data_IF_829307624367
#
_entry.id   IF_829307624367
#
_cell.length_a   1.000
_cell.length_b   1.000
_cell.length_c   1.000
_cell.angle_alpha   90.00
_cell.angle_beta   90.00
_cell.angle_gamma   90.00
#
_symmetry.space_group_name_H-M   'P 1'
#
loop_
_entity.id
_entity.type
_entity.pdbx_description
1 polymer ?
#
# COMPACT_ATOMS: atom_id res chain seq x y z
N UNK A 1 14.96 15.69 -24.52
CA UNK A 1 15.05 14.17 -25.26
C UNK A 1 14.66 13.36 -23.35
N UNK A 2 14.91 13.50 -21.89
CA UNK A 2 14.61 12.82 -21.07
C UNK A 2 13.33 12.84 -20.65
N UNK A 3 12.11 12.96 -21.40
CA UNK A 3 10.91 13.30 -20.95
C UNK A 3 10.11 11.98 -21.75
N UNK A 4 10.66 11.58 -23.19
CA UNK A 4 10.16 10.29 -23.89
C UNK A 4 10.48 9.02 -23.40
N UNK A 5 11.75 8.82 -22.83
CA UNK A 5 12.42 7.82 -21.85
C UNK A 5 11.43 7.62 -20.79
N UNK A 6 11.15 8.78 -19.66
CA UNK A 6 10.41 8.25 -18.25
C UNK A 6 8.63 8.08 -18.97
N UNK A 7 8.41 8.35 -19.66
CA UNK A 7 7.09 7.61 -20.53
C UNK A 7 7.32 6.33 -20.85
N UNK A 8 8.46 5.76 -21.55
CA UNK A 8 8.40 4.66 -22.02
C UNK A 8 8.91 3.07 -20.34
N UNK A 9 9.64 3.78 -19.54
CA UNK A 9 9.60 3.10 -18.56
C UNK A 9 8.80 2.79 -17.49
N UNK A 10 7.73 3.95 -17.41
CA UNK A 10 6.51 4.11 -16.69
C UNK A 10 5.61 2.98 -17.16
N UNK A 11 5.39 3.46 -18.70
CA UNK A 11 4.66 2.55 -19.38
C UNK A 11 5.12 1.09 -19.03
N UNK A 12 6.07 1.17 -19.48
CA UNK A 12 6.83 -0.68 -19.18
C UNK A 12 6.97 -1.05 -17.50
N UNK A 13 6.58 -0.36 -16.41
CA UNK A 13 6.20 -0.80 -15.33
C UNK A 13 4.47 -0.85 -15.47
N UNK A 14 4.10 -0.09 -15.79
CA UNK A 14 2.63 -0.43 -15.99
C UNK A 14 2.04 -1.70 -16.61
N UNK A 15 2.65 -2.06 -17.91
CA UNK A 15 2.73 -3.67 -18.31
C UNK A 15 3.02 -4.45 -17.56
N UNK A 16 3.79 -3.95 -16.68
CA UNK A 16 3.76 -5.51 -15.67
C UNK A 16 3.81 -5.62 -14.38
N UNK A 17 2.82 -4.29 -14.04
CA UNK A 17 1.97 -4.44 -12.85
C UNK A 17 0.78 -5.17 -13.16
N UNK A 18 0.05 -4.93 -14.12
CA UNK A 18 -1.50 -5.35 -14.69
C UNK A 18 -1.83 -6.57 -14.01
N UNK A 19 -1.33 -7.76 -13.50
CA UNK A 19 -1.27 -8.59 -12.42
C UNK A 19 -1.77 -8.38 -11.54
N UNK A 20 -1.35 -7.35 -11.01
CA UNK A 20 -1.13 -6.53 -9.56
C UNK A 20 -2.50 -5.44 -9.32
N UNK A 21 -2.38 -4.60 -10.71
CA UNK A 21 -3.32 -3.76 -10.67
C UNK A 21 -4.84 -3.96 -9.48
N UNK A 22 -5.44 -5.48 -9.66
CA UNK A 22 -6.62 -5.62 -9.08
C UNK A 22 -6.42 -5.34 -7.90
N UNK A 23 -4.90 -5.79 -6.92
CA UNK A 23 -4.76 -5.82 -5.64
C UNK A 23 -4.47 -4.38 -5.44
N UNK A 24 -3.61 -3.77 -5.78
CA UNK A 24 -3.65 -2.21 -5.65
C UNK A 24 -5.08 -1.44 -5.49
N UNK A 25 -6.17 -1.58 -6.59
CA UNK A 25 -7.55 -0.93 -6.52
C UNK A 25 -8.10 -1.58 -5.29
N UNK A 26 -7.94 -2.78 -4.91
CA UNK A 26 -8.89 -3.34 -3.50
C UNK A 26 -7.70 -2.56 -2.24
N UNK A 27 -6.58 -2.68 -2.40
CA UNK A 27 -5.73 -2.21 -1.27
C UNK A 27 -6.32 -0.23 -1.90
N UNK A 28 -6.07 0.56 -2.24
CA UNK A 28 -7.23 1.88 -2.27
C UNK A 28 -8.29 1.90 -1.66
N UNK A 29 -9.35 1.14 -1.84
CA UNK A 29 -10.53 1.07 -1.88
C UNK A 29 -10.69 0.67 -0.05
N UNK A 30 -9.59 -0.28 -0.07
CA UNK A 30 -9.87 -0.57 1.85
C UNK A 30 -8.95 0.87 2.71
N UNK A 31 -8.12 1.48 2.31
CA UNK A 31 -7.63 2.88 2.54
C UNK A 31 -8.92 3.67 2.66
N UNK A 32 -9.74 3.78 1.71
CA UNK A 32 -10.77 4.83 1.32
C UNK A 32 -11.77 4.73 2.60
N UNK A 33 -11.75 3.48 2.57
CA UNK A 33 -12.84 3.01 3.65
C UNK A 33 -12.20 3.01 4.91
N UNK A 34 -11.37 3.01 5.31
CA UNK A 34 -10.64 3.46 6.45
C UNK A 34 -10.68 4.89 6.83
N UNK A 35 -10.21 5.49 5.87
CA UNK A 35 -10.04 7.07 6.06
C UNK A 35 -11.77 7.25 6.56
N UNK A 36 -12.97 7.13 5.55
CA UNK A 36 -14.26 7.33 5.98
C UNK A 36 -14.47 6.66 7.50
N UNK A 37 -13.92 5.71 8.01
CA UNK A 37 -14.27 5.33 9.03
C UNK A 37 -13.75 5.86 10.31
N UNK A 38 -12.56 6.99 10.43
CA UNK A 38 -12.32 8.49 10.63
C UNK A 38 -12.78 9.26 11.00
N UNK A 39 -13.51 9.65 10.04
CA UNK A 39 -15.00 10.66 9.71
C UNK A 39 -15.78 10.21 11.01
N UNK A 40 -16.39 8.70 10.99
CA UNK A 40 -16.96 8.57 11.80
C UNK A 40 -16.72 8.34 13.37
N UNK A 41 -15.17 8.35 13.49
CA UNK A 41 -14.46 8.36 14.72
C UNK A 41 -14.96 9.41 15.43
N UNK A 42 -14.79 10.76 14.61
CA UNK A 42 -14.98 12.11 15.35
C UNK A 42 -16.54 12.42 15.04
N UNK A 43 -17.73 12.32 14.31
CA UNK A 43 -18.57 12.23 14.92
C UNK A 43 -19.19 11.28 16.03
N UNK A 44 -19.11 10.16 16.51
CA UNK A 44 -19.16 9.36 17.94
C UNK A 44 -18.18 10.21 18.89
N UNK A 45 -16.86 10.40 18.72
CA UNK A 45 -16.83 11.13 19.85
C UNK A 45 -17.75 12.22 20.07
N UNK A 46 -17.52 13.50 19.22
CA UNK A 46 -18.41 14.40 19.41
C UNK A 46 -19.84 14.16 20.21
N UNK A 47 -20.30 12.81 19.96
CA UNK A 47 -21.68 12.95 20.49
C UNK A 47 -21.55 12.12 21.79
N UNK A 48 -20.54 11.33 21.80
CA UNK A 48 -20.40 10.80 23.81
C UNK A 48 -20.00 11.84 24.46
N UNK A 49 -19.00 12.69 24.23
CA UNK A 49 -18.70 13.93 24.88
C UNK A 49 -20.66 14.85 25.32
N UNK A 50 -20.99 14.68 24.55
CA UNK A 50 -22.40 15.77 24.22
C UNK A 50 -23.29 14.93 25.29
N UNK A 51 -23.56 13.68 25.25
CA UNK A 51 -24.10 12.70 26.15
C UNK A 51 -23.87 13.10 27.40
N UNK A 52 -22.45 13.06 27.54
CA UNK A 52 -21.46 12.76 28.76
C UNK A 52 -22.17 14.01 30.01
N UNK A 53 -21.73 15.19 28.69
CA UNK A 53 -22.27 16.69 29.59
C UNK A 53 -24.14 16.82 29.63
N UNK A 54 -24.53 16.20 28.76
CA UNK A 54 -26.11 16.27 29.43
C UNK A 54 -26.65 15.34 30.26
N UNK A 55 -25.57 14.72 30.78
CA UNK A 55 -26.11 13.67 31.73
C UNK A 55 -26.79 12.40 31.05
N UNK A 56 -27.15 11.81 30.34
CA UNK A 56 -27.82 11.58 29.42
C UNK A 56 -27.11 10.16 29.32
N UNK A 57 -27.55 9.00 30.26
CA UNK A 57 -26.87 7.96 30.35
C UNK A 57 -27.29 6.86 29.05
N UNK A 58 -28.45 6.61 28.78
CA UNK A 58 -29.05 5.81 27.40
C UNK A 58 -28.13 6.28 26.38
N UNK A 59 -27.76 7.59 26.19
CA UNK A 59 -27.50 7.98 24.87
C UNK A 59 -25.41 7.93 24.93
N UNK A 60 -24.85 8.01 26.10
CA UNK A 60 -23.50 7.61 26.36
C UNK A 60 -23.24 6.40 26.06
N UNK A 61 -24.18 5.36 26.85
CA UNK A 61 -24.10 4.17 26.53
C UNK A 61 -24.12 3.62 25.16
N UNK A 62 -25.02 3.84 24.20
CA UNK A 62 -25.26 3.87 22.91
C UNK A 62 -23.98 4.13 22.10
N UNK A 63 -23.86 5.65 22.73
CA UNK A 63 -22.57 6.24 21.94
C UNK A 63 -20.89 4.80 21.93
N UNK A 64 -20.86 4.75 23.39
CA UNK A 64 -19.77 4.05 23.98
C UNK A 64 -19.98 2.70 23.14
N UNK A 65 -21.01 1.90 23.42
CA UNK A 65 -21.08 0.75 22.37
C UNK A 65 -20.83 0.76 20.93
N UNK A 66 -21.30 1.78 20.07
CA UNK A 66 -20.97 2.18 18.64
C UNK A 66 -19.62 2.49 19.00
N UNK A 67 -19.03 2.87 19.58
CA UNK A 67 -17.69 3.47 19.07
C UNK A 67 -16.75 2.12 19.52
N UNK A 68 -16.94 1.43 20.30
CA UNK A 68 -16.41 0.15 20.90
C UNK A 68 -16.54 -0.79 19.65
N UNK A 69 -17.63 -0.96 18.97
CA UNK A 69 -17.57 -1.81 17.24
C UNK A 69 -17.00 -0.78 16.91
N UNK A 70 -17.08 0.43 15.93
CA UNK A 70 -15.79 0.68 15.32
C UNK A 70 -14.66 0.24 15.38
N UNK A 71 -14.47 0.49 16.92
CA UNK A 71 -12.57 -0.21 16.89
C UNK A 71 -12.17 -1.37 16.16
N UNK A 72 -13.63 -2.31 16.55
CA UNK A 72 -13.15 -3.43 16.24
C UNK A 72 -13.26 -3.89 14.40
N UNK A 73 -14.49 -2.91 13.86
CA UNK A 73 -13.98 -2.53 12.19
C UNK A 73 -13.24 -2.53 12.38
N UNK A 74 -12.60 -1.41 12.65
CA UNK A 74 -11.19 -0.62 12.27
C UNK A 74 -10.05 -1.43 12.33
N UNK A 75 -9.94 -2.04 13.45
CA UNK A 75 -9.08 -3.15 13.42
C UNK A 75 -9.17 -4.64 12.31
N UNK A 76 -10.20 -4.85 11.65
CA UNK A 76 -10.38 -5.81 11.06
C UNK A 76 -10.09 -5.57 10.07
N UNK A 77 -10.64 -4.03 9.53
CA UNK A 77 -9.89 -3.02 7.94
C UNK A 77 -8.75 -3.14 7.99
N UNK A 78 -7.86 -2.71 9.15
CA UNK A 78 -6.30 -2.75 9.03
C UNK A 78 -5.70 -3.97 9.00
N UNK A 79 -6.38 -4.77 9.47
CA UNK A 79 -5.43 -6.35 9.20
C UNK A 79 -5.97 -7.09 8.20
N UNK A 80 -6.46 -6.44 7.18
CA UNK A 80 -7.28 -6.95 6.32
C UNK A 80 -6.13 -6.07 5.30
N UNK A 81 -6.53 -4.79 4.98
CA UNK A 81 -5.04 -3.72 4.50
C UNK A 81 -3.73 -4.91 4.31
N UNK A 82 -2.84 -4.98 5.50
CA UNK A 82 -1.80 -5.23 5.55
C UNK A 82 -1.81 -6.94 5.62
N UNK A 83 -2.82 -7.42 5.37
CA UNK A 83 -2.23 -8.68 4.84
C UNK A 83 -3.11 -8.39 3.18
N UNK A 84 -3.70 -7.71 2.81
CA UNK A 84 -3.52 -7.65 1.12
C UNK A 84 -2.31 -6.84 0.43
N UNK A 85 -1.42 -5.85 1.22
CA UNK A 85 -0.36 -5.02 1.25
C UNK A 85 0.87 -6.34 0.93
N UNK A 86 0.79 -7.26 2.21
CA UNK A 86 2.49 -8.15 2.47
C UNK A 86 1.73 -9.61 0.84
N UNK A 87 0.79 -9.51 0.35
CA UNK A 87 0.61 -10.48 -0.54
C UNK A 87 0.93 -9.83 -1.69
N UNK A 88 0.38 -8.54 -2.10
CA UNK A 88 0.84 -8.00 -2.97
C UNK A 88 2.21 -7.18 -3.29
N UNK A 89 3.37 -7.16 -1.76
CA UNK A 89 4.25 -6.95 -1.71
C UNK A 89 5.01 -8.09 -2.11
N UNK A 90 4.85 -9.40 -2.18
CA UNK A 90 5.50 -10.44 -2.48
C UNK A 90 5.18 -11.03 -3.23
N UNK A 91 4.37 -10.97 -4.49
CA UNK A 91 3.87 -10.98 -5.61
C UNK A 91 4.76 -10.06 -6.54
N UNK A 92 4.80 -8.63 -6.07
CA UNK A 92 5.87 -7.75 -6.73
C UNK A 92 7.04 -7.84 -6.63
N UNK A 93 7.65 -8.52 -5.86
CA UNK A 93 8.79 -8.70 -5.42
C UNK A 93 9.41 -9.73 -6.61
N UNK A 94 8.74 -10.90 -6.74
CA UNK A 94 8.83 -11.64 -7.30
C UNK A 94 8.95 -11.45 -8.19
N UNK A 95 7.96 -10.98 -9.11
CA UNK A 95 7.83 -10.79 -10.25
C UNK A 95 8.92 -9.80 -10.97
N UNK A 96 9.33 -8.83 -10.19
CA UNK A 96 10.50 -7.84 -10.38
C UNK A 96 11.80 -8.49 -10.26
N UNK A 97 12.37 -9.40 -8.59
CA UNK A 97 13.49 -10.00 -8.90
C UNK A 97 13.68 -11.01 -9.86
N UNK A 98 12.27 -12.00 -10.34
CA UNK A 98 12.43 -12.79 -11.90
C UNK A 98 12.66 -12.16 -13.10
N UNK A 99 12.78 -10.86 -13.49
CA UNK A 99 12.73 -10.07 -14.54
C UNK A 99 13.68 -9.80 -14.57
N UNK A 100 14.50 -8.85 -13.60
CA UNK A 100 15.65 -8.79 -13.21
C UNK A 100 16.98 -9.88 -13.79
N UNK A 101 16.63 -10.80 -12.71
CA UNK A 101 17.17 -12.02 -12.98
C UNK A 101 17.75 -12.58 -14.29
N UNK A 102 16.19 -12.66 -14.60
CA UNK A 102 16.51 -13.26 -16.89
C UNK A 102 16.97 -12.29 -17.20
N UNK A 103 17.21 -10.75 -17.03
CA UNK A 103 17.80 -10.27 -18.03
C UNK A 103 19.41 -10.02 -17.63
N UNK A 104 19.90 -10.23 -15.88
CA UNK A 104 21.21 -10.35 -15.85
C UNK A 104 21.70 -11.44 -16.73
N UNK A 105 21.00 -13.07 -16.24
CA UNK A 105 21.10 -14.32 -17.26
C UNK A 105 21.61 -14.00 -18.94
N UNK A 106 20.73 -13.11 -19.20
CA UNK A 106 21.12 -12.53 -20.95
C UNK A 106 21.98 -11.54 -21.04
N UNK A 107 22.44 -11.06 -20.19
CA UNK A 107 24.09 -10.25 -20.63
C UNK A 107 25.39 -10.86 -20.93
N UNK A 108 26.35 -10.54 -21.75
CA UNK A 108 27.37 -11.07 -22.12
C UNK A 108 28.41 -11.09 -21.03
N UNK A 109 29.23 -12.51 -20.27
CA UNK A 109 30.04 -12.41 -19.88
C UNK A 109 30.70 -11.16 -19.46
N UNK A 110 31.42 -10.72 -20.53
CA UNK A 110 32.43 -9.70 -19.98
C UNK A 110 32.10 -8.37 -19.58
N UNK A 111 30.42 -8.05 -19.07
CA UNK A 111 29.66 -7.45 -18.52
C UNK A 111 30.30 -7.73 -16.85
N UNK A 112 29.68 -9.03 -16.86
CA UNK A 112 29.90 -9.40 -15.33
C UNK A 112 31.05 -8.96 -14.96
N UNK A 113 32.25 -9.34 -15.45
CA UNK A 113 33.40 -9.64 -14.80
C UNK A 113 33.72 -8.08 -14.24
N UNK A 114 33.68 -6.90 -14.55
CA UNK A 114 33.64 -5.28 -14.13
C UNK A 114 33.24 -5.26 -12.73
N UNK A 115 32.03 -5.92 -12.11
CA UNK A 115 31.86 -5.33 -11.09
C UNK A 115 31.62 -6.67 -10.05
N UNK A 116 31.31 -6.52 -8.77
CA UNK A 116 32.17 -7.70 -8.35
C UNK A 116 30.33 -7.74 -7.61
N UNK A 117 30.00 -9.51 -8.23
CA UNK A 117 28.47 -9.85 -8.36
C UNK A 117 27.54 -9.35 -7.10
N UNK A 118 28.24 -9.43 -5.86
CA UNK A 118 27.73 -9.05 -4.28
C UNK A 118 27.17 -7.42 -4.01
N UNK A 119 27.98 -6.77 -4.77
CA UNK A 119 27.48 -5.50 -4.72
C UNK A 119 26.53 -5.20 -5.84
N UNK A 120 26.33 -6.01 -6.92
CA UNK A 120 25.22 -6.03 -8.14
C UNK A 120 24.14 -6.33 -7.56
N UNK A 121 24.07 -7.97 -6.35
CA UNK A 121 22.99 -8.33 -6.06
C UNK A 121 22.45 -7.67 -5.04
N UNK A 122 23.11 -7.15 -4.20
CA UNK A 122 22.69 -5.92 -3.24
C UNK A 122 21.50 -4.30 -3.62
N UNK A 123 22.52 -4.12 -4.55
CA UNK A 123 21.71 -3.03 -5.35
C UNK A 123 20.31 -3.57 -6.09
N UNK A 124 20.52 -4.19 -7.07
CA UNK A 124 19.08 -4.95 -7.09
C UNK A 124 18.35 -5.40 -5.95
N UNK A 125 18.52 -5.84 -4.84
CA UNK A 125 17.77 -6.12 -4.03
C UNK A 125 16.90 -4.86 -3.26
N UNK A 126 17.75 -3.78 -2.99
CA UNK A 126 17.75 -2.32 -2.37
C UNK A 126 16.59 -1.48 -3.94
N UNK A 127 17.00 -1.96 -4.76
CA UNK A 127 16.49 -1.12 -6.05
C UNK A 127 14.93 -1.53 -5.89
N UNK A 128 14.70 -2.62 -6.29
CA UNK A 128 13.40 -3.66 -6.19
C UNK A 128 12.80 -3.23 -4.82
N UNK A 129 13.28 -3.19 -3.74
CA UNK A 129 12.48 -3.32 -2.44
C UNK A 129 11.91 -1.72 -2.76
N UNK A 130 12.61 -0.59 -2.84
CA UNK A 130 12.06 0.68 -2.93
C UNK A 130 11.19 0.87 -4.12
N UNK A 131 11.00 0.47 -5.12
CA UNK A 131 10.51 0.31 -6.05
C UNK A 131 9.36 -0.38 -6.04
N UNK A 132 8.90 -1.30 -5.06
CA UNK A 132 7.66 -2.01 -4.56
C UNK A 132 6.98 -0.87 -3.68
N UNK A 133 8.15 -0.72 -2.08
CA UNK A 133 7.39 0.21 -1.16
C UNK A 133 6.71 1.95 -1.92
N UNK A 134 7.01 2.26 -3.11
CA UNK A 134 6.90 3.25 -3.67
C UNK A 134 5.35 2.98 -4.59
N UNK A 135 5.44 1.84 -4.73
CA UNK A 135 3.97 1.49 -5.62
C UNK A 135 2.84 1.26 -4.53
N UNK A 136 3.40 0.76 -3.58
CA UNK A 136 2.23 -0.05 -1.98
C UNK A 136 1.85 0.96 -1.10
N UNK A 137 2.79 1.87 -1.41
CA UNK A 137 2.92 3.29 -0.14
C UNK A 137 2.44 4.40 -0.94
N UNK A 138 2.42 5.07 -1.89
CA UNK A 138 2.43 5.96 -2.26
C UNK A 138 1.47 6.00 -3.21
N UNK A 139 1.24 5.15 -4.39
CA UNK A 139 -0.27 5.38 -5.40
C UNK A 139 -1.63 5.05 -4.55
N UNK A 140 -1.83 4.33 -3.25
CA UNK A 140 -2.92 4.35 -2.60
C UNK A 140 -3.04 5.16 -1.56
N UNK A 141 -2.47 6.03 -0.96
CA UNK A 141 -1.92 6.74 0.02
C UNK A 141 -2.36 7.58 -1.01
N UNK A 142 -2.13 7.97 -2.19
CA UNK A 142 -2.01 9.81 -2.69
C UNK A 142 -3.69 9.65 -3.35
N UNK A 143 -4.28 7.98 -3.81
CA UNK A 143 -5.62 8.18 -4.18
C UNK A 143 -6.37 8.18 -3.24
N UNK A 144 -6.02 7.98 -1.83
CA UNK A 144 -6.92 8.01 -0.77
C UNK A 144 -7.16 9.68 0.07
N UNK A 145 -5.87 10.71 -0.42
CA UNK A 145 -6.12 11.76 0.21
C UNK A 145 -6.81 12.69 -0.99
N UNK A 146 -6.93 11.99 -2.21
CA UNK A 146 -8.06 12.68 -2.78
C UNK A 146 -9.59 12.49 -3.06
N UNK A 147 -9.85 11.56 -1.73
CA UNK A 147 -11.51 11.10 -1.47
C UNK A 147 -11.86 11.66 -0.21
#
# INVERSE_FOLDING_TARGET
MKQKTQKKELRWLWGRSRPAAGGILLLTALYCVIAANSVAYALLMKQLVDSAIQHEMPGFLRAGALYLALILVQAALTMASNLTEEKLRAKLERGLRGSVFQTLLGMEHRTFSTYPAGTLLSHIATDVDTIVNGMLELLPGLLSLLV
#
